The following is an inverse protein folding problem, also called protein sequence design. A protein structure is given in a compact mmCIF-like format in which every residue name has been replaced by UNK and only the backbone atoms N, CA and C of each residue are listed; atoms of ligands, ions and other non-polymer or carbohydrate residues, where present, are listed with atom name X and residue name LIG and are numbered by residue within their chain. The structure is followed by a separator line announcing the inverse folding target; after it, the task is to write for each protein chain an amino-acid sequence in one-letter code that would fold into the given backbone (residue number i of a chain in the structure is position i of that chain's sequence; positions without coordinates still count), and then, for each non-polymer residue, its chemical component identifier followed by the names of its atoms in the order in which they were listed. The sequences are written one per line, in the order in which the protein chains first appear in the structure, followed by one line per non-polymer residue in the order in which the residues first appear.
data_IF_923053351803
#
_entry.id   IF_923053351803
#
_cell.length_a   1.000
_cell.length_b   1.000
_cell.length_c   1.000
_cell.angle_alpha   90.00
_cell.angle_beta   90.00
_cell.angle_gamma   90.00
#
_symmetry.space_group_name_H-M   'P 1'
#
loop_
_entity.id
_entity.type
_entity.pdbx_description
1 polymer ?
#
# COMPACT_ATOMS: atom_id res chain seq x y z
N UNK A 1 -17.82 -0.72 -20.69
CA UNK A 1 -17.01 -0.39 -21.34
C UNK A 1 -17.25 0.19 -22.47
N UNK A 2 -17.97 0.19 -23.47
CA UNK A 2 -18.36 1.07 -24.42
C UNK A 2 -19.53 1.71 -24.59
N UNK A 3 -19.95 1.30 -23.17
CA UNK A 3 -21.21 2.35 -22.91
C UNK A 3 -20.48 3.86 -22.19
N UNK A 4 -19.65 4.02 -22.01
CA UNK A 4 -18.52 5.04 -21.40
C UNK A 4 -17.23 5.21 -22.16
N UNK A 5 -16.99 4.63 -23.00
CA UNK A 5 -16.06 4.52 -23.86
C UNK A 5 -14.72 4.15 -23.07
N UNK A 6 -14.26 2.94 -22.36
CA UNK A 6 -13.09 2.77 -21.55
C UNK A 6 -12.40 2.10 -22.68
N UNK A 7 -11.39 2.34 -22.04
CA UNK A 7 -10.30 1.27 -23.40
C UNK A 7 -9.92 0.18 -22.37
N UNK A 8 -10.12 -0.58 -20.99
CA UNK A 8 -9.99 -1.54 -20.51
C UNK A 8 -11.14 -1.93 -18.87
N UNK A 9 -10.26 -2.87 -18.37
CA UNK A 9 -10.44 -3.50 -16.84
C UNK A 9 -9.84 -3.69 -16.04
N UNK A 10 -9.71 -2.53 -15.10
CA UNK A 10 -9.20 -2.60 -13.42
C UNK A 10 -10.14 -3.56 -12.75
N UNK A 11 -9.13 -4.71 -11.91
CA UNK A 11 -10.00 -5.45 -10.97
C UNK A 11 -9.29 -5.03 -9.85
N UNK A 12 -10.21 -5.00 -8.71
CA UNK A 12 -9.72 -4.28 -7.71
C UNK A 12 -10.74 -5.74 -6.45
N UNK A 13 -10.14 -6.79 -6.29
CA UNK A 13 -10.35 -7.36 -5.33
C UNK A 13 -9.61 -8.22 -4.00
N UNK A 14 -10.20 -7.01 -3.07
CA UNK A 14 -9.51 -7.55 -1.58
C UNK A 14 -9.91 -8.11 -0.87
N UNK A 15 -9.47 -9.19 -0.67
CA UNK A 15 -8.55 -10.12 -1.23
C UNK A 15 -9.19 -11.96 -1.81
N UNK A 16 -8.35 -12.10 -2.77
CA UNK A 16 -9.16 -13.15 -3.11
C UNK A 16 -7.93 -14.57 -2.14
N UNK A 17 -9.29 -15.01 -1.46
CA UNK A 17 -8.71 -15.76 -0.03
C UNK A 17 -7.99 -15.85 0.99
N UNK A 18 -8.19 -14.25 1.01
CA UNK A 18 -8.03 -13.83 2.86
C UNK A 18 -8.80 -12.55 3.22
N UNK A 19 -8.74 -12.47 3.61
CA UNK A 19 -10.03 -11.20 4.52
C UNK A 19 -9.53 -9.94 4.44
N UNK A 20 -9.97 -8.95 3.44
CA UNK A 20 -10.02 -7.28 3.59
C UNK A 20 -10.53 -6.72 4.27
N UNK A 21 -10.67 -5.36 4.14
CA UNK A 21 -11.83 -4.46 5.27
C UNK A 21 -12.84 -5.11 4.95
N UNK A 22 -14.13 -5.01 6.06
CA UNK A 22 -15.10 -5.10 5.84
C UNK A 22 -15.24 -6.81 5.96
N UNK A 23 -16.68 -7.39 5.25
CA UNK A 23 -17.59 -8.87 5.14
C UNK A 23 -17.37 -9.63 4.19
N UNK A 24 -16.48 -9.03 3.15
CA UNK A 24 -15.93 -10.28 2.24
C UNK A 24 -16.20 -11.27 2.20
N UNK A 25 -16.51 -12.37 1.53
CA UNK A 25 -16.83 -13.66 1.73
C UNK A 25 -15.71 -14.38 1.21
N UNK A 26 -14.83 -14.79 1.72
CA UNK A 26 -13.42 -15.31 1.38
C UNK A 26 -13.98 -17.16 1.41
N UNK A 27 -13.35 -18.04 -0.19
CA UNK A 27 -12.68 -19.14 -0.50
C UNK A 27 -11.74 -19.89 -0.49
N UNK A 28 -11.32 -20.73 -0.39
CA UNK A 28 -10.12 -21.07 -0.50
C UNK A 28 -9.61 -21.20 -2.29
N UNK A 29 -10.85 -21.10 -2.99
CA UNK A 29 -10.25 -21.20 -4.43
C UNK A 29 -10.93 -19.71 -5.25
N UNK A 30 -10.55 -18.43 -4.63
CA UNK A 30 -10.78 -17.35 -5.16
C UNK A 30 -9.91 -16.72 -5.79
N UNK A 31 -8.63 -17.54 -5.67
CA UNK A 31 -7.43 -16.84 -6.74
C UNK A 31 -7.56 -17.87 -7.94
N UNK A 32 -8.01 -18.83 -7.44
CA UNK A 32 -8.30 -19.79 -9.23
C UNK A 32 -9.82 -19.03 -10.26
N UNK A 33 -10.56 -18.87 -8.95
CA UNK A 33 -11.93 -17.97 -9.79
C UNK A 33 -11.82 -16.91 -10.43
N UNK A 34 -10.64 -16.01 -9.89
CA UNK A 34 -10.16 -14.63 -10.78
C UNK A 34 -9.38 -14.77 -11.63
N UNK A 35 -8.62 -16.03 -11.59
CA UNK A 35 -7.65 -15.97 -12.74
C UNK A 35 -8.49 -16.96 -14.23
N UNK A 36 -9.79 -17.39 -13.70
CA UNK A 36 -11.08 -18.12 -14.59
C UNK A 36 -11.56 -16.64 -15.02
N UNK A 37 -11.84 -16.05 -13.90
CA UNK A 37 -12.68 -14.44 -14.62
C UNK A 37 -11.60 -13.64 -15.48
N UNK A 38 -10.79 -13.32 -15.56
CA UNK A 38 -9.65 -12.69 -15.84
C UNK A 38 -9.40 -13.32 -17.50
N UNK A 39 -9.25 -14.55 -17.23
CA UNK A 39 -9.43 -15.66 -18.96
C UNK A 39 -10.48 -15.04 -19.58
N UNK A 40 -11.68 -15.26 -18.68
CA UNK A 40 -13.00 -15.21 -19.81
C UNK A 40 -13.07 -13.56 -19.80
N UNK A 41 -12.68 -12.36 -19.63
CA UNK A 41 -12.70 -11.13 -20.00
C UNK A 41 -11.60 -10.98 -20.79
N UNK A 42 -10.50 -11.73 -21.05
CA UNK A 42 -9.65 -11.85 -22.27
C UNK A 42 -10.34 -12.21 -23.34
N UNK A 43 -10.97 -13.30 -23.30
CA UNK A 43 -11.75 -13.79 -24.42
C UNK A 43 -12.98 -13.21 -24.67
N UNK A 44 -13.75 -12.20 -24.33
CA UNK A 44 -14.95 -11.48 -24.36
C UNK A 44 -13.83 -10.20 -24.79
N UNK A 45 -13.18 -9.69 -24.96
CA UNK A 45 -12.38 -8.50 -24.86
C UNK A 45 -10.94 -8.41 -25.49
N UNK A 46 -10.46 -9.02 -26.04
CA UNK A 46 -9.05 -9.31 -26.57
C UNK A 46 -7.88 -8.12 -26.73
N UNK A 47 -8.50 -7.04 -27.14
CA UNK A 47 -8.00 -5.91 -27.18
C UNK A 47 -7.71 -5.02 -26.01
N UNK A 48 -8.99 -4.92 -25.36
CA UNK A 48 -8.87 -4.19 -23.67
C UNK A 48 -7.60 -4.08 -22.68
N UNK A 49 -7.16 -3.11 -22.25
CA UNK A 49 -6.46 -3.32 -21.29
C UNK A 49 -7.03 -3.80 -19.99
N UNK A 50 -6.12 -4.96 -19.34
CA UNK A 50 -6.91 -5.95 -18.41
C UNK A 50 -5.51 -5.46 -17.20
N UNK A 51 -5.86 -4.67 -16.02
CA UNK A 51 -4.95 -4.73 -14.84
C UNK A 51 -5.82 -4.99 -13.63
N UNK A 52 -4.74 -5.53 -12.74
CA UNK A 52 -5.20 -6.18 -11.33
C UNK A 52 -4.27 -5.24 -10.18
N UNK A 53 -5.32 -4.51 -9.51
CA UNK A 53 -4.74 -3.97 -8.38
C UNK A 53 -4.29 -5.36 -6.89
N UNK A 54 -3.45 -5.69 -6.33
CA UNK A 54 -2.99 -6.70 -6.10
C UNK A 54 -2.04 -5.99 -4.47
N UNK A 55 -2.38 -7.11 -3.15
CA UNK A 55 -1.30 -6.51 -2.15
C UNK A 55 0.09 -6.77 -2.38
N UNK A 56 0.76 -5.51 -1.39
CA UNK A 56 2.09 -5.64 -1.25
C UNK A 56 2.81 -7.06 -0.55
N UNK A 57 1.48 -7.76 -0.38
CA UNK A 57 1.79 -9.01 0.76
C UNK A 57 1.56 -10.05 -0.22
N UNK A 58 1.46 -9.91 -1.74
CA UNK A 58 1.19 -11.46 -2.54
C UNK A 58 -0.28 -12.17 -2.27
N UNK A 59 -1.04 -12.90 -3.49
CA UNK A 59 -1.91 -13.34 -3.59
C UNK A 59 -2.25 -14.48 -3.00
N UNK A 60 -3.14 -15.19 -2.05
CA UNK A 60 -3.15 -16.47 -1.56
C UNK A 60 -4.55 -17.19 -2.39
N UNK A 61 -3.48 -18.69 -2.52
CA UNK A 61 -4.12 -19.65 -3.18
C UNK A 61 -4.54 -20.79 -2.33
N UNK A 62 -5.46 -21.43 -2.60
CA UNK A 62 -6.27 -22.50 -2.16
C UNK A 62 -4.97 -23.62 -0.79
N UNK A 63 -3.51 -23.82 -1.13
CA UNK A 63 -2.70 -23.88 -0.56
C UNK A 63 -1.86 -22.86 0.14
N UNK A 64 -2.32 -21.83 0.28
CA UNK A 64 -1.08 -20.48 0.75
C UNK A 64 -0.88 -20.02 -0.29
N UNK A 65 0.40 -18.97 0.11
CA UNK A 65 0.92 -17.97 -0.69
C UNK A 65 0.95 -18.13 -2.66
N UNK A 66 0.21 -17.70 -3.24
CA UNK A 66 0.90 -17.88 -4.64
C UNK A 66 2.27 -17.96 -4.99
N UNK A 67 3.26 -19.53 -5.68
CA UNK A 67 4.43 -18.45 -6.04
C UNK A 67 4.95 -18.17 -7.50
N UNK A 68 3.80 -18.93 -7.87
CA UNK A 68 3.82 -18.41 -9.66
C UNK A 68 2.74 -18.11 -10.41
N UNK A 69 2.97 -16.72 -10.99
CA UNK A 69 2.06 -16.44 -11.78
C UNK A 69 2.10 -16.42 -13.55
N UNK A 70 2.57 -17.39 -14.05
CA UNK A 70 3.01 -17.71 -15.09
C UNK A 70 1.54 -18.08 -15.69
N UNK A 71 0.94 -19.36 -15.71
CA UNK A 71 -0.51 -19.33 -15.93
C UNK A 71 -0.99 -17.75 -15.70
N UNK A 72 -0.89 -16.86 -15.68
CA UNK A 72 -1.68 -15.77 -15.62
C UNK A 72 -1.22 -14.83 -16.23
N UNK A 73 -0.35 -14.61 -16.56
CA UNK A 73 0.38 -13.43 -17.78
C UNK A 73 -0.36 -13.35 -19.10
N UNK A 74 -0.78 -14.27 -19.25
CA UNK A 74 -2.00 -13.92 -20.91
C UNK A 74 -3.13 -13.45 -20.60
N UNK A 75 -3.56 -13.22 -19.40
CA UNK A 75 -4.88 -12.58 -19.23
C UNK A 75 -5.06 -11.15 -18.43
N UNK A 76 -3.80 -10.40 -18.24
CA UNK A 76 -3.94 -9.25 -17.63
C UNK A 76 -2.27 -8.21 -18.27
N UNK A 77 -2.71 -7.26 -18.60
CA UNK A 77 -1.59 -6.36 -19.29
C UNK A 77 -0.66 -6.11 -17.90
N UNK A 78 -0.86 -5.73 -16.96
CA UNK A 78 -0.04 -5.45 -15.48
C UNK A 78 -0.93 -5.53 -14.37
N UNK A 79 0.01 -5.84 -13.19
CA UNK A 79 -0.09 -5.09 -11.99
C UNK A 79 -0.07 -3.81 -11.41
N UNK A 80 -0.86 -3.31 -10.38
CA UNK A 80 -1.09 -1.87 -9.72
C UNK A 80 -0.56 -3.10 -8.61
N UNK A 81 0.75 -2.89 -7.89
CA UNK A 81 1.11 -3.21 -6.50
C UNK A 81 0.07 -2.24 -5.61
N UNK A 82 -0.32 -2.37 -4.55
CA UNK A 82 -0.68 -1.30 -3.27
C UNK A 82 0.02 -1.23 -2.50
N UNK A 83 1.41 -0.86 -2.73
CA UNK A 83 2.49 -0.73 -1.77
C UNK A 83 2.26 0.66 -0.86
N UNK A 84 0.97 0.39 -0.13
CA UNK A 84 0.14 1.62 0.88
C UNK A 84 -0.63 0.55 1.71
N UNK A 85 -0.86 1.38 2.67
CA UNK A 85 -1.30 0.56 3.75
C UNK A 85 -0.57 -0.14 4.40
N UNK A 86 0.66 -0.52 4.25
CA UNK A 86 1.44 -0.81 4.96
C UNK A 86 1.70 -0.76 6.72
N UNK A 87 1.65 0.10 7.28
CA UNK A 87 1.33 0.54 8.38
C UNK A 87 0.14 1.55 8.80
N UNK A 88 -0.64 1.30 9.67
CA UNK A 88 -1.65 2.45 9.92
C UNK A 88 -1.99 2.25 11.49
N UNK A 89 -3.22 2.92 11.62
CA UNK A 89 -3.71 2.75 13.13
C UNK A 89 -4.17 1.24 13.82
N UNK A 90 -4.15 0.51 13.25
CA UNK A 90 -3.94 -0.39 13.62
C UNK A 90 -2.98 -1.17 13.93
N UNK A 91 -1.73 -1.42 13.22
CA UNK A 91 -0.20 -1.45 13.73
C UNK A 91 -0.01 -1.73 15.05
N UNK A 92 0.45 -1.80 15.85
CA UNK A 92 1.33 -1.91 17.37
C UNK A 92 1.99 -0.89 17.75
N UNK A 93 2.85 -0.55 16.61
CA UNK A 93 3.53 1.06 16.42
C UNK A 93 3.09 1.52 15.15
N UNK A 94 3.92 2.80 15.57
CA UNK A 94 4.19 3.82 14.45
C UNK A 94 4.56 3.18 13.42
N UNK A 95 4.56 3.84 11.92
CA UNK A 95 5.05 3.32 11.10
C UNK A 95 4.80 3.83 9.90
N UNK A 96 5.40 3.87 8.61
CA UNK A 96 5.18 4.52 7.37
C UNK A 96 4.06 3.68 6.14
N UNK A 97 3.05 4.76 6.00
CA UNK A 97 2.34 3.74 4.87
C UNK A 97 2.78 3.19 4.13
N UNK A 98 3.54 4.06 3.51
CA UNK A 98 4.41 3.13 2.21
C UNK A 98 5.77 3.17 2.41
N UNK A 99 6.57 2.88 2.92
CA UNK A 99 8.39 2.57 3.08
C UNK A 99 8.52 2.35 1.90
N UNK A 100 9.95 2.53 1.29
CA UNK A 100 10.62 2.29 0.16
C UNK A 100 11.28 0.89 0.83
N UNK A 101 11.66 0.68 1.68
CA UNK A 101 12.42 -0.50 2.45
C UNK A 101 11.82 -0.70 3.82
N UNK A 102 11.82 -1.90 4.14
CA UNK A 102 11.57 -2.86 5.11
C UNK A 102 12.56 -3.04 6.37
N UNK A 103 13.63 -2.28 5.96
CA UNK A 103 14.84 -2.68 6.64
C UNK A 103 14.79 -2.34 8.28
N UNK A 104 14.44 -0.80 8.76
CA UNK A 104 13.87 -0.80 9.93
C UNK A 104 12.81 -0.92 10.31
N UNK A 105 11.89 -1.84 9.68
CA UNK A 105 10.76 -2.25 10.27
C UNK A 105 10.42 -3.49 10.98
N UNK A 106 9.52 -3.02 12.09
CA UNK A 106 9.50 -4.27 12.85
C UNK A 106 9.28 -5.71 11.82
N UNK A 107 9.72 -7.06 12.40
CA UNK A 107 9.87 -8.05 11.69
C UNK A 107 8.57 -8.75 11.55
N UNK A 108 7.24 -8.64 12.20
CA UNK A 108 6.06 -8.78 11.91
C UNK A 108 5.28 -8.00 10.74
N UNK A 109 5.54 -7.27 10.52
CA UNK A 109 5.17 -6.22 8.95
C UNK A 109 6.34 -6.03 8.06
N UNK A 110 7.26 -7.12 7.04
CA UNK A 110 8.35 -6.50 7.27
C UNK A 110 8.47 -6.52 5.55
N UNK A 111 6.70 -5.44 4.85
CA UNK A 111 6.93 -4.93 4.03
C UNK A 111 6.78 -3.41 3.76
N UNK A 112 7.23 -2.94 1.96
CA UNK A 112 7.59 -2.57 1.86
C UNK A 112 7.54 -2.57 0.21
N UNK A 113 8.34 -1.16 -0.73
CA UNK A 113 8.16 -1.24 -2.07
C UNK A 113 9.19 -2.32 -2.70
N UNK A 114 10.14 -1.99 -2.18
CA UNK A 114 11.44 -3.34 -2.40
C UNK A 114 11.20 -4.64 -2.58
N UNK A 115 10.27 -4.76 -1.08
CA UNK A 115 9.78 -6.07 -1.22
C UNK A 115 9.19 -6.70 -1.71
N UNK A 116 7.64 -6.06 -1.98
CA UNK A 116 6.93 -6.47 -3.21
C UNK A 116 6.83 -6.09 -3.99
N UNK A 117 8.13 -5.19 -5.25
CA UNK A 117 8.48 -5.91 -6.13
C UNK A 117 9.40 -7.02 -6.79
N UNK A 118 10.23 -7.41 -5.14
CA UNK A 118 10.96 -8.44 -5.75
C UNK A 118 10.63 -10.13 -5.50
N UNK A 119 8.99 -9.73 -4.47
CA UNK A 119 8.05 -10.66 -4.54
C UNK A 119 7.14 -11.15 -5.60
N UNK A 120 6.50 -10.02 -6.48
CA UNK A 120 6.16 -9.98 -7.75
C UNK A 120 7.06 -10.57 -8.52
N UNK A 121 8.40 -10.17 -8.79
CA UNK A 121 9.59 -10.69 -9.63
C UNK A 121 9.71 -12.03 -9.34
N UNK A 122 9.73 -12.52 -8.00
CA UNK A 122 9.63 -13.68 -8.09
C UNK A 122 9.11 -14.36 -8.36
N UNK A 123 7.52 -14.12 -8.69
CA UNK A 123 6.50 -14.92 -9.48
C UNK A 123 6.52 -15.12 -10.59
N UNK A 124 7.58 -14.33 -11.57
CA UNK A 124 7.73 -14.29 -12.87
C UNK A 124 7.28 -13.36 -13.36
N UNK A 125 6.26 -12.47 -12.96
CA UNK A 125 5.71 -11.16 -13.66
C UNK A 125 7.24 -10.02 -13.86
N UNK A 126 7.09 -9.81 -15.34
CA UNK A 126 8.16 -9.04 -16.04
C UNK A 126 7.96 -7.43 -15.27
N UNK A 127 8.91 -6.83 -15.64
CA UNK A 127 9.06 -5.78 -14.30
C UNK A 127 8.32 -5.01 -15.37
N UNK A 128 8.17 -4.47 -16.53
CA UNK A 128 7.49 -3.51 -17.34
C UNK A 128 6.06 -3.81 -17.13
N UNK A 129 5.77 -4.81 -16.07
CA UNK A 129 4.02 -5.30 -16.15
C UNK A 129 3.89 -4.91 -14.65
N UNK A 130 4.95 -4.02 -14.10
CA UNK A 130 4.73 -4.05 -12.55
C UNK A 130 4.34 -2.53 -12.29
N UNK A 131 3.17 -1.95 -11.99
CA UNK A 131 3.32 -0.57 -11.03
C UNK A 131 3.18 -0.39 -9.99
N UNK A 132 3.95 0.50 -9.53
CA UNK A 132 3.81 0.70 -7.94
C UNK A 132 2.87 1.64 -7.83
N UNK A 133 2.07 1.40 -6.40
CA UNK A 133 1.49 2.41 -5.86
C UNK A 133 1.68 3.42 -5.10
N UNK A 134 1.53 4.65 -5.26
CA UNK A 134 2.08 5.80 -4.46
C UNK A 134 1.20 6.60 -3.95
N UNK A 135 0.49 6.32 -2.37
CA UNK A 135 -0.72 6.96 -1.74
C UNK A 135 0.15 8.46 -1.30
N UNK A 136 -1.42 9.24 -1.95
CA UNK A 136 -1.34 10.38 -1.73
C UNK A 136 -1.80 11.32 -0.38
N UNK A 137 -1.84 9.95 0.84
CA UNK A 137 -2.04 10.20 1.69
C UNK A 137 -1.39 9.51 2.99
N UNK A 138 -1.57 9.73 4.59
CA UNK A 138 -0.78 9.08 5.27
C UNK A 138 -1.49 8.70 6.49
N UNK A 139 -1.33 8.33 7.76
CA UNK A 139 -1.78 8.24 8.84
C UNK A 139 -1.19 8.62 10.20
N UNK A 140 -2.10 9.20 10.69
CA UNK A 140 -1.23 9.99 11.90
C UNK A 140 -1.63 9.03 13.37
N UNK A 141 -0.45 9.21 14.17
CA UNK A 141 -0.05 9.11 15.21
C UNK A 141 0.28 9.59 16.68
N UNK A 142 -0.76 9.84 17.56
CA UNK A 142 -0.29 9.75 18.94
C UNK A 142 1.29 9.14 19.01
N UNK A 143 2.17 9.12 19.85
CA UNK A 143 3.96 8.77 20.22
C UNK A 143 3.52 8.82 21.83
N UNK A 144 3.85 8.04 23.07
CA UNK A 144 3.75 7.79 24.03
C UNK A 144 4.41 9.03 24.54
N UNK A 145 5.68 9.07 24.16
CA UNK A 145 7.09 10.00 24.20
C UNK A 145 7.58 10.76 22.90
N UNK A 146 8.71 11.37 23.24
CA UNK A 146 9.26 11.99 22.25
C UNK A 146 9.90 11.32 21.00
N UNK A 147 10.21 11.26 19.77
CA UNK A 147 10.37 10.60 19.26
C UNK A 147 11.76 10.13 19.15
N UNK A 148 12.09 8.90 19.35
CA UNK A 148 13.84 8.50 19.69
C UNK A 148 14.03 8.14 18.56
N UNK A 149 15.75 8.65 18.17
CA UNK A 149 16.56 7.95 16.91
C UNK A 149 16.27 6.41 16.89
N UNK A 150 16.06 5.29 16.33
CA UNK A 150 16.41 4.02 16.44
C UNK A 150 17.17 3.72 15.37
N UNK A 151 18.83 2.89 15.41
CA UNK A 151 19.47 2.38 14.45
C UNK A 151 19.25 1.38 13.52
N UNK A 152 18.93 1.36 12.30
CA UNK A 152 18.24 0.17 11.15
C UNK A 152 19.53 -0.88 10.97
N UNK A 153 19.49 -2.00 10.86
CA UNK A 153 20.36 -2.81 10.45
C UNK A 153 20.97 -2.88 9.04
N UNK A 154 20.70 -1.47 8.69
CA UNK A 154 21.41 -1.10 6.82
C UNK A 154 21.98 0.00 7.93
N UNK A 155 22.15 0.78 8.88
CA UNK A 155 23.37 1.77 9.36
C UNK A 155 22.26 3.14 9.33
N UNK A 156 20.89 3.02 8.62
CA UNK A 156 20.03 4.44 9.13
C UNK A 156 19.60 5.16 10.22
N UNK A 157 18.90 5.80 10.59
CA UNK A 157 18.45 6.03 11.53
C UNK A 157 16.93 6.47 11.15
N UNK A 158 16.14 5.98 11.75
CA UNK A 158 14.95 5.87 11.51
C UNK A 158 13.75 6.48 12.62
N UNK A 159 13.09 7.35 12.53
CA UNK A 159 12.45 7.87 13.69
C UNK A 159 10.59 7.01 13.92
N UNK A 160 10.26 6.43 12.82
CA UNK A 160 9.25 5.29 12.68
C UNK A 160 9.20 4.30 13.91
N UNK A 161 8.20 3.78 14.19
CA UNK A 161 8.13 1.89 14.82
C UNK A 161 8.47 2.77 16.11
N UNK A 162 7.83 3.70 16.39
CA UNK A 162 7.09 4.53 18.08
C UNK A 162 6.17 3.62 18.75
N UNK A 163 6.29 3.44 20.36
CA UNK A 163 4.96 3.05 20.93
C UNK A 163 4.44 3.96 20.88
N UNK A 164 2.93 3.68 20.29
CA UNK A 164 1.60 4.56 19.87
C UNK A 164 0.62 4.35 21.12
N UNK A 165 0.40 5.42 21.50
CA UNK A 165 -0.59 6.12 22.30
C UNK A 165 -2.22 5.67 22.09
N UNK A 166 -3.06 5.18 23.08
CA UNK A 166 -4.33 4.93 22.67
C UNK A 166 -4.76 5.82 22.13
N UNK A 167 -4.58 7.23 22.83
CA UNK A 167 -5.37 8.55 23.31
C UNK A 167 -4.76 9.22 21.26
N UNK A 168 -5.05 8.79 20.57
CA UNK A 168 -4.90 10.13 19.23
C UNK A 168 -5.97 11.02 19.33
N UNK A 169 -5.98 12.56 19.28
CA UNK A 169 -6.08 13.54 19.48
C UNK A 169 -5.53 14.59 18.24
N UNK A 170 -4.56 14.05 17.34
CA UNK A 170 -4.01 14.80 16.35
C UNK A 170 -4.53 13.82 14.64
N UNK A 171 -5.53 14.66 14.37
CA UNK A 171 -6.50 13.88 13.08
C UNK A 171 -7.09 14.77 13.05
N UNK A 172 -6.89 15.44 11.37
CA UNK A 172 -8.76 15.82 10.94
C UNK A 172 -9.37 14.68 9.81
N UNK A 173 -10.64 14.31 9.65
CA UNK A 173 -11.46 13.56 8.85
C UNK A 173 -11.04 13.66 8.00
N UNK A 174 -10.89 13.00 6.77
CA UNK A 174 -10.73 12.91 5.90
C UNK A 174 -11.34 11.67 4.53
N UNK A 175 -12.31 11.51 4.10
CA UNK A 175 -13.12 10.29 2.90
C UNK A 175 -12.64 9.33 3.55
N UNK A 176 -12.49 8.30 4.91
CA UNK A 176 -13.40 6.96 4.97
C UNK A 176 -13.12 7.20 6.50
N UNK A 177 -14.37 6.39 6.96
CA UNK A 177 -14.16 5.66 8.57
C UNK A 177 -13.48 5.71 9.35
N UNK A 178 -12.43 5.68 8.72
CA UNK A 178 -10.83 5.47 9.83
C UNK A 178 -10.71 6.82 10.48
N UNK A 179 -10.53 6.64 11.54
CA UNK A 179 -9.81 8.06 12.18
C UNK A 179 -8.75 7.83 12.14
N UNK A 180 -8.23 9.60 12.07
CA UNK A 180 -6.44 9.49 11.74
C UNK A 180 -5.91 9.31 10.44
N UNK A 181 -6.58 9.42 9.32
CA UNK A 181 -5.73 9.65 7.80
C UNK A 181 -5.96 11.24 7.66
N UNK A 182 -4.40 11.51 7.22
CA UNK A 182 -4.51 12.61 6.53
C UNK A 182 -3.97 12.39 4.81
N UNK A 183 -4.74 13.35 3.97
CA UNK A 183 -3.90 13.88 2.72
C UNK A 183 -2.89 14.57 2.65
N UNK A 184 -2.21 14.28 1.91
CA UNK A 184 -1.09 15.35 1.74
C UNK A 184 -1.28 16.74 1.12
N UNK A 185 -2.21 17.01 0.24
CA UNK A 185 -2.75 17.94 0.14
C UNK A 185 -3.26 18.96 0.84
N UNK A 186 -3.81 18.52 1.95
CA UNK A 186 -4.24 19.59 2.72
C UNK A 186 -3.79 19.55 3.92
N UNK A 187 -2.61 18.52 4.53
CA UNK A 187 -1.65 19.53 4.90
C UNK A 187 -0.61 20.21 4.38
N UNK A 188 -0.62 20.78 3.30
CA UNK A 188 0.28 21.55 2.57
C UNK A 188 -0.74 22.71 2.39
N UNK A 189 -1.88 22.63 1.88
CA UNK A 189 -2.71 23.57 1.61
C UNK A 189 -3.08 24.81 3.17
N UNK A 190 -2.78 23.79 4.28
CA UNK A 190 -2.85 23.96 6.01
C UNK A 190 -2.28 24.84 6.27
N UNK A 191 -1.01 24.66 5.76
CA UNK A 191 0.84 25.12 6.15
C UNK A 191 1.62 24.55 6.96
N UNK A 192 0.64 23.40 7.15
CA UNK A 192 1.66 22.21 8.00
C UNK A 192 2.76 21.17 7.33
N UNK A 193 2.60 21.69 5.76
CA UNK A 193 4.03 21.18 5.30
C UNK A 193 4.88 22.36 4.15
N UNK A 194 6.27 22.46 5.30
CA UNK A 194 7.35 23.31 4.61
C UNK A 194 7.66 22.67 3.36
N UNK A 195 8.24 23.35 2.22
CA UNK A 195 8.58 23.21 1.19
C UNK A 195 10.28 23.03 1.40
N UNK A 196 10.80 22.18 1.19
CA UNK A 196 12.28 21.48 1.60
C UNK A 196 12.78 21.72 -0.21
N UNK A 197 12.95 22.95 -0.97
CA UNK A 197 13.63 23.35 -1.90
C UNK A 197 13.11 23.45 -3.01
N UNK A 198 13.96 23.14 -4.20
CA UNK A 198 13.42 23.30 -5.69
C UNK A 198 12.47 21.62 -6.24
N UNK A 199 13.14 20.68 -5.51
CA UNK A 199 12.52 19.19 -5.99
C UNK A 199 11.61 18.62 -4.71
N UNK A 200 10.47 18.93 -5.92
CA UNK A 200 9.20 18.26 -5.28
C UNK A 200 9.51 17.26 -4.12
N UNK A 201 8.45 17.11 -3.17
CA UNK A 201 7.70 16.10 -2.03
C UNK A 201 9.12 15.80 -0.92
N UNK A 202 9.80 16.82 -0.80
CA UNK A 202 10.45 16.93 0.52
C UNK A 202 9.88 17.70 1.31
N UNK A 203 8.81 17.48 2.44
CA UNK A 203 8.20 18.42 3.21
C UNK A 203 8.15 17.91 4.69
N UNK A 204 8.43 18.87 6.04
CA UNK A 204 8.44 18.85 7.49
C UNK A 204 7.21 19.47 7.80
N UNK A 205 6.41 18.29 8.70
CA UNK A 205 5.41 19.18 9.72
C UNK A 205 6.81 19.80 10.85
N UNK A 206 6.17 21.18 11.36
CA UNK A 206 6.22 21.73 12.30
C UNK A 206 5.63 22.33 13.37
N UNK A 207 4.13 21.28 13.90
CA UNK A 207 3.40 21.60 14.61
C UNK A 207 3.47 21.68 16.07
N UNK A 208 4.05 22.87 17.17
CA UNK A 208 3.85 22.64 18.04
C UNK A 208 3.15 21.52 19.16
N UNK A 209 2.15 20.85 18.70
CA UNK A 209 1.69 19.72 19.26
C UNK A 209 2.50 18.29 18.67
N UNK A 210 2.75 18.22 17.01
CA UNK A 210 3.39 16.98 16.77
C UNK A 210 4.48 16.98 15.91
N UNK A 211 5.33 16.29 16.67
CA UNK A 211 6.33 16.13 16.65
C UNK A 211 6.47 15.27 14.57
N UNK A 212 5.88 15.17 13.86
CA UNK A 212 5.70 14.44 12.93
C UNK A 212 6.65 15.01 11.98
N UNK A 213 7.51 14.05 11.81
CA UNK A 213 8.35 14.02 10.25
C UNK A 213 7.50 13.18 9.65
N UNK A 214 7.35 13.58 8.25
CA UNK A 214 6.53 13.17 7.19
C UNK A 214 7.43 12.87 6.66
N UNK A 215 8.35 11.73 6.32
CA UNK A 215 9.41 11.14 6.07
C UNK A 215 8.36 10.61 4.91
N UNK A 216 9.21 10.86 3.18
CA UNK A 216 8.92 11.18 1.87
C UNK A 216 9.98 10.09 1.86
#
# INVERSE_FOLDING_TARGET
MNQYGFDGIDLDWEFPGVQGIGDNLVQKRDSDNLLRLLQTIRKLAPSARISLAVPATGLQGPNGPLNDLTSWLPSFDYLTIMTYDIFGTWSSTTGLNSPLSSSCAPSDIPYSIESAVKHYKSLKVPANRILIGFPSYSYAYTVVYGLLPQKCPDGSTSYAYQPKSTTTTCGNWIGTPTPNQYIYRKLSDQGHLTPLGSLGFNFSVVDRASQTRVIL
#
